data_IF_433936122695
#
_entry.id   IF_433936122695
#
_cell.length_a   1.000
_cell.length_b   1.000
_cell.length_c   1.000
_cell.angle_alpha   90.00
_cell.angle_beta   90.00
_cell.angle_gamma   90.00
#
_symmetry.space_group_name_H-M   'P 1'
#
loop_
_entity.id
_entity.type
_entity.pdbx_description
1 polymer ?
#
# COMPACT_ATOMS: atom_id res chain seq x y z
N UNK A 1 5.80 6.52 1.65
CA UNK A 1 5.46 5.71 2.67
C UNK A 1 6.13 6.16 3.91
N UNK A 2 5.43 5.45 4.96
CA UNK A 2 5.60 6.04 6.37
C UNK A 2 7.20 5.32 6.78
N UNK A 3 7.84 6.78 6.94
CA UNK A 3 9.44 6.15 7.54
C UNK A 3 9.49 6.57 8.67
N UNK A 4 8.68 6.62 9.25
CA UNK A 4 8.67 6.59 11.06
C UNK A 4 8.50 4.78 11.64
N UNK A 5 7.45 4.02 10.39
CA UNK A 5 7.50 2.92 10.64
C UNK A 5 8.80 2.11 9.82
N UNK A 6 9.81 2.35 9.40
CA UNK A 6 10.55 1.19 8.55
C UNK A 6 10.90 0.26 9.06
N UNK A 7 11.71 0.34 10.24
CA UNK A 7 12.18 -0.98 11.14
C UNK A 7 10.52 -1.81 10.80
N UNK A 8 9.18 -1.46 11.51
CA UNK A 8 8.11 -2.24 11.41
C UNK A 8 7.96 -2.76 10.63
N UNK A 9 7.85 -2.20 9.62
CA UNK A 9 7.32 -2.55 7.95
C UNK A 9 8.19 -3.69 7.75
N UNK A 10 9.43 -3.59 7.92
CA UNK A 10 11.06 -4.72 7.69
C UNK A 10 10.25 -5.43 8.45
N UNK A 11 10.40 -5.51 9.31
CA UNK A 11 9.79 -6.64 10.87
C UNK A 11 8.13 -7.66 9.84
N UNK A 12 7.38 -6.80 9.84
CA UNK A 12 6.21 -7.42 9.52
C UNK A 12 5.63 -7.98 8.12
N UNK A 13 6.00 -7.53 7.29
CA UNK A 13 6.85 -8.36 6.30
C UNK A 13 7.23 -9.69 5.84
N UNK A 14 8.09 -9.84 7.33
CA UNK A 14 8.77 -11.28 7.64
C UNK A 14 7.37 -12.08 8.64
N UNK A 15 7.41 -11.79 9.19
CA UNK A 15 6.49 -11.82 10.52
C UNK A 15 5.03 -11.70 10.42
N UNK A 16 4.14 -11.06 9.44
CA UNK A 16 3.14 -11.03 9.26
C UNK A 16 2.51 -11.38 8.20
N UNK A 17 2.17 -12.41 7.31
CA UNK A 17 1.73 -12.86 5.99
C UNK A 17 0.78 -12.05 5.10
N UNK A 18 -0.43 -11.19 5.94
CA UNK A 18 -1.31 -10.49 5.33
C UNK A 18 -0.67 -9.45 5.38
N UNK A 19 0.37 -8.41 6.31
CA UNK A 19 0.84 -6.96 5.77
C UNK A 19 2.00 -7.39 4.59
N UNK A 20 2.51 -8.40 4.55
CA UNK A 20 3.06 -8.80 3.01
C UNK A 20 2.51 -9.05 1.83
N UNK A 21 1.04 -9.49 2.11
CA UNK A 21 0.31 -9.33 0.87
C UNK A 21 -0.47 -8.26 0.79
N UNK A 22 -0.45 -7.12 1.85
CA UNK A 22 -1.46 -6.09 1.62
C UNK A 22 -0.11 -5.23 1.30
N UNK A 23 1.26 -5.34 1.09
CA UNK A 23 1.88 -4.43 1.00
C UNK A 23 2.64 -4.76 -0.69
N UNK A 24 2.70 -5.83 -0.72
CA UNK A 24 2.80 -6.83 -2.23
C UNK A 24 1.87 -5.87 -3.51
N UNK A 25 0.59 -5.91 -2.93
CA UNK A 25 -0.84 -5.52 -3.53
C UNK A 25 -0.35 -3.67 -3.81
N UNK A 26 -0.49 -3.19 -2.43
CA UNK A 26 0.28 -1.71 -2.97
C UNK A 26 1.20 -1.24 -3.91
N UNK A 27 2.09 -1.85 -3.39
CA UNK A 27 3.49 -2.03 -4.57
C UNK A 27 2.63 -2.21 -6.33
N UNK A 28 2.08 -3.11 -6.32
CA UNK A 28 1.33 -3.44 -7.64
C UNK A 28 0.56 -2.32 -8.14
N UNK A 29 -0.50 -2.31 -7.06
CA UNK A 29 -1.48 -1.19 -7.62
C UNK A 29 0.03 0.09 -7.82
N UNK A 30 0.88 0.69 -7.50
CA UNK A 30 1.39 1.58 -7.65
C UNK A 30 2.46 1.59 -9.50
N UNK A 31 2.82 0.45 -9.42
CA UNK A 31 3.02 0.37 -10.75
C UNK A 31 2.06 -0.11 -11.58
N UNK A 32 1.12 -0.33 -11.52
CA UNK A 32 -0.50 -0.45 -12.49
C UNK A 32 -0.35 1.05 -12.84
N UNK A 33 -0.73 1.96 -11.72
CA UNK A 33 -0.73 3.37 -11.75
C UNK A 33 0.49 3.74 -12.38
N UNK A 34 1.43 3.83 -12.28
CA UNK A 34 2.64 4.66 -13.13
C UNK A 34 2.26 3.96 -14.66
N UNK A 35 2.36 2.92 -15.11
CA UNK A 35 1.65 2.17 -16.51
C UNK A 35 0.64 2.70 -16.98
N UNK A 36 -0.23 3.39 -16.11
CA UNK A 36 -1.48 3.22 -17.37
C UNK A 36 -1.14 5.28 -17.10
N UNK A 37 -0.27 5.90 -16.26
CA UNK A 37 -0.45 7.31 -16.57
C UNK A 37 0.91 7.81 -17.65
N UNK A 38 1.68 6.80 -18.02
CA UNK A 38 2.24 6.54 -19.02
C UNK A 38 1.88 5.96 -20.68
N UNK A 39 0.28 5.57 -20.28
CA UNK A 39 -0.30 5.58 -21.26
C UNK A 39 -1.56 6.56 -21.44
N UNK A 40 -1.06 7.39 -22.18
CA UNK A 40 -2.05 9.03 -22.29
C UNK A 40 -3.28 8.33 -23.15
N UNK A 41 -4.30 8.15 -22.38
CA UNK A 41 -6.01 8.06 -23.18
C UNK A 41 -6.59 8.41 -22.19
N UNK A 42 -7.77 9.55 -22.57
CA UNK A 42 -8.83 9.85 -21.56
C UNK A 42 -9.33 8.94 -20.82
N UNK A 43 -9.55 7.74 -21.55
CA UNK A 43 -10.36 6.60 -20.77
C UNK A 43 -9.92 5.65 -19.70
N UNK A 44 -8.34 6.18 -19.24
CA UNK A 44 -7.89 5.79 -17.91
C UNK A 44 -7.55 6.46 -17.09
N UNK A 45 -8.45 7.55 -16.84
CA UNK A 45 -8.44 9.05 -16.27
C UNK A 45 -9.20 8.13 -14.84
N UNK A 46 -10.76 7.46 -15.37
CA UNK A 46 -11.61 6.74 -14.26
C UNK A 46 -10.79 5.55 -13.63
N UNK A 47 -9.66 4.50 -14.68
CA UNK A 47 -9.38 3.93 -13.70
C UNK A 47 -7.77 3.88 -12.92
N UNK A 48 -7.28 4.85 -13.58
CA UNK A 48 -6.36 5.41 -11.87
C UNK A 48 -6.90 6.11 -10.82
N UNK A 49 -8.21 6.91 -11.43
CA UNK A 49 -8.90 7.13 -10.04
C UNK A 49 -9.09 6.10 -9.02
N UNK A 50 -9.67 5.19 -9.91
CA UNK A 50 -10.26 4.07 -9.05
C UNK A 50 -9.14 3.23 -8.26
N UNK A 51 -7.86 3.32 -9.09
CA UNK A 51 -6.81 2.53 -8.41
C UNK A 51 -5.88 3.02 -7.29
N UNK A 52 -6.51 4.84 -7.65
CA UNK A 52 -5.80 5.73 -6.49
C UNK A 52 -6.63 4.98 -5.19
N UNK A 53 -8.18 5.15 -5.07
CA UNK A 53 -8.78 5.05 -4.28
C UNK A 53 -8.50 3.54 -3.44
N UNK A 54 -8.37 2.12 -4.46
CA UNK A 54 -7.68 1.50 -3.82
C UNK A 54 -6.21 1.40 -3.12
N UNK A 55 -5.58 2.05 -3.80
CA UNK A 55 -3.95 2.32 -2.75
C UNK A 55 -3.88 2.83 -1.33
N UNK A 56 -5.03 4.19 -1.73
CA UNK A 56 -5.32 4.46 -0.49
C UNK A 56 -6.19 3.86 0.71
N UNK A 57 -7.07 2.84 0.09
CA UNK A 57 -7.41 1.91 1.49
C UNK A 57 -6.32 1.07 1.74
N UNK A 58 -6.02 0.57 0.72
CA UNK A 58 -4.49 -0.21 1.08
C UNK A 58 -3.64 0.16 2.32
N UNK A 59 -3.43 1.60 1.96
CA UNK A 59 -2.34 2.07 2.67
C UNK A 59 -2.63 2.63 3.95
N UNK A 60 -4.72 2.73 4.15
CA UNK A 60 -4.69 2.46 5.48
C UNK A 60 -5.10 1.48 6.02
N UNK A 61 -4.94 0.54 5.38
CA UNK A 61 -4.61 -0.91 6.54
C UNK A 61 -3.84 -1.31 7.07
N UNK A 62 -2.80 -1.18 5.93
CA UNK A 62 -1.33 -1.26 6.45
C UNK A 62 -1.34 -0.33 7.79
N UNK A 63 -1.51 1.19 7.57
CA UNK A 63 -1.50 1.69 8.78
C UNK A 63 -2.01 1.45 9.97
N UNK A 64 -3.10 0.85 10.03
CA UNK A 64 -3.89 0.28 11.21
C UNK A 64 -3.29 -0.60 11.60
N UNK A 65 -2.94 -1.67 10.77
CA UNK A 65 -1.62 -2.93 11.31
C UNK A 65 -0.56 -2.33 12.11
N UNK A 66 -0.19 -1.72 11.21
CA UNK A 66 1.15 -0.74 12.08
C UNK A 66 0.51 -0.04 13.29
N UNK A 67 0.20 0.92 13.47
CA UNK A 67 -0.41 0.69 14.55
C UNK A 67 -0.97 0.37 15.72
N UNK A 68 -1.58 -1.19 15.39
CA UNK A 68 -1.90 -1.86 15.84
C UNK A 68 -0.63 -2.66 17.17
N UNK A 69 0.26 -2.52 16.24
CA UNK A 69 1.49 -3.11 16.12
C UNK A 69 2.33 -2.99 17.19
N UNK A 70 2.55 -1.53 16.89
CA UNK A 70 3.06 -0.24 17.26
C UNK A 70 2.66 -0.27 18.71
N UNK A 71 1.24 -0.31 19.14
CA UNK A 71 0.48 -0.21 20.26
C UNK A 71 0.73 -1.83 21.11
N UNK A 72 0.74 -2.72 20.42
CA UNK A 72 0.83 -4.29 21.11
C UNK A 72 2.62 -4.44 21.80
N UNK A 73 3.44 -3.94 20.92
CA UNK A 73 4.55 -3.83 21.21
C UNK A 73 5.19 -3.06 22.76
N UNK A 74 4.71 -1.71 23.35
CA UNK A 74 4.54 -0.93 23.92
C UNK A 74 4.18 -1.25 25.17
#
# INVERSE_FOLDING_TARGET
>A
MFPEYRDLITQLKTTHPRFHSLFDKHNDLDHEILRLQSQSGNSLNDKIATLKKEKLRLKDELYRILREESQARA
#
